data_IF_595223480728
#
_entry.id   IF_595223480728
#
_cell.length_a   1.000
_cell.length_b   1.000
_cell.length_c   1.000
_cell.angle_alpha   90.00
_cell.angle_beta   90.00
_cell.angle_gamma   90.00
#
_symmetry.space_group_name_H-M   'P 1'
#
loop_
_entity.id
_entity.type
_entity.pdbx_description
1 polymer ?
#
# COMPACT_ATOMS: atom_id res chain seq x y z
N UNK A 1 26.87 13.05 -1.85
CA UNK A 1 25.25 12.38 -1.69
C UNK A 1 25.03 11.18 -2.21
N UNK A 2 24.94 10.54 -1.29
CA UNK A 2 25.00 8.65 -1.48
C UNK A 2 23.66 8.47 -2.92
N UNK A 3 24.06 8.32 -3.87
CA UNK A 3 23.31 7.34 -5.11
C UNK A 3 21.99 7.02 -4.41
N UNK A 4 20.85 8.07 -4.95
CA UNK A 4 19.54 7.64 -4.75
C UNK A 4 19.60 6.34 -5.45
N UNK A 5 18.57 5.04 -5.03
CA UNK A 5 18.18 3.90 -5.50
C UNK A 5 16.95 3.24 -5.50
N UNK A 6 16.07 3.95 -6.03
CA UNK A 6 14.95 3.46 -6.69
C UNK A 6 14.41 2.16 -6.53
N UNK A 7 15.67 1.37 -6.89
CA UNK A 7 14.96 -0.58 -6.98
C UNK A 7 14.94 -0.84 -5.32
N UNK A 8 15.93 -0.26 -4.49
CA UNK A 8 16.11 -0.88 -3.13
C UNK A 8 14.54 0.20 -2.19
N UNK A 9 14.07 0.86 -2.68
CA UNK A 9 13.29 1.77 -2.39
C UNK A 9 11.78 1.15 -3.04
N UNK A 10 11.31 0.47 -4.37
CA UNK A 10 10.39 -0.23 -4.75
C UNK A 10 10.68 -1.74 -3.91
N UNK A 11 11.71 -2.41 -3.64
CA UNK A 11 11.67 -3.14 -2.87
C UNK A 11 11.41 -3.23 -1.53
N UNK A 12 11.54 -2.37 -0.95
CA UNK A 12 11.01 -2.17 0.46
C UNK A 12 9.53 -1.32 0.36
N UNK A 13 8.68 -1.07 -0.24
CA UNK A 13 7.28 -0.68 -0.65
C UNK A 13 6.56 -2.04 -0.60
N UNK A 14 7.60 -2.79 -1.51
CA UNK A 14 6.86 -4.32 -1.95
C UNK A 14 6.85 -4.82 -0.60
N UNK A 15 7.55 -5.22 -0.08
CA UNK A 15 8.04 -5.56 1.88
C UNK A 15 6.55 -4.90 2.64
N UNK A 16 6.60 -3.64 2.84
CA UNK A 16 5.34 -2.99 2.98
C UNK A 16 4.22 -3.89 2.62
N UNK A 17 3.77 -3.45 1.78
CA UNK A 17 2.56 -4.03 0.81
C UNK A 17 2.54 -5.52 1.29
N UNK A 18 3.11 -6.28 1.53
CA UNK A 18 3.44 -7.69 2.11
C UNK A 18 2.91 -7.91 3.57
N UNK A 19 3.86 -7.00 4.33
CA UNK A 19 2.98 -6.97 5.86
C UNK A 19 2.04 -6.39 6.08
N UNK A 20 1.53 -5.79 5.25
CA UNK A 20 -0.26 -5.10 5.22
C UNK A 20 -1.05 -6.14 4.54
N UNK A 21 -0.83 -6.77 4.10
CA UNK A 21 -1.45 -8.27 3.50
C UNK A 21 -1.35 -9.44 4.85
N UNK A 22 -0.24 -9.61 5.73
CA UNK A 22 -0.21 -10.48 6.71
C UNK A 22 -0.83 -9.60 7.80
N UNK A 23 -1.23 -8.13 7.96
CA UNK A 23 -1.60 -7.67 9.03
C UNK A 23 -3.51 -7.23 8.74
N UNK A 24 -4.09 -7.55 7.39
CA UNK A 24 -5.25 -7.81 6.93
C UNK A 24 -5.18 -9.14 7.32
N UNK A 25 -4.93 -10.12 6.81
CA UNK A 25 -5.25 -11.84 6.95
C UNK A 25 -5.30 -11.76 8.67
N UNK A 26 -4.56 -11.49 9.82
CA UNK A 26 -5.08 -11.01 11.16
C UNK A 26 -6.54 -10.74 11.86
N UNK A 27 -7.13 -9.84 10.87
CA UNK A 27 -7.87 -8.97 10.79
C UNK A 27 -9.13 -10.08 10.38
N UNK A 28 -9.03 -10.46 9.14
CA UNK A 28 -9.85 -11.73 8.85
C UNK A 28 -9.64 -12.75 9.45
N UNK A 29 -8.99 -13.14 10.03
CA UNK A 29 -8.92 -14.14 11.21
C UNK A 29 -9.81 -14.22 11.66
N UNK A 30 -9.33 -13.17 13.23
CA UNK A 30 -10.41 -12.49 14.14
C UNK A 30 -11.55 -12.69 13.66
N UNK A 31 -12.46 -12.44 12.56
CA UNK A 31 -13.80 -12.00 11.97
C UNK A 31 -14.03 -13.33 11.76
N UNK A 32 -13.17 -14.43 10.95
CA UNK A 32 -13.86 -15.52 11.10
C UNK A 32 -13.67 -16.65 12.27
N UNK A 33 -12.86 -16.21 13.35
CA UNK A 33 -12.78 -16.90 14.46
C UNK A 33 -14.44 -16.67 15.69
N UNK A 34 -14.30 -15.38 15.20
CA UNK A 34 -15.81 -14.65 16.08
C UNK A 34 -16.91 -14.95 15.46
N UNK A 35 -16.74 -15.81 14.32
CA UNK A 35 -18.04 -16.14 13.52
C UNK A 35 -18.80 -14.86 12.83
N UNK A 36 -18.02 -13.33 13.00
CA UNK A 36 -18.74 -12.49 12.54
C UNK A 36 -17.95 -12.17 10.73
N UNK A 37 -17.54 -12.91 10.33
CA UNK A 37 -17.34 -12.54 8.66
C UNK A 37 -18.53 -12.49 8.21
N UNK A 38 -19.26 -13.28 7.72
CA UNK A 38 -20.18 -13.10 7.15
C UNK A 38 -21.31 -12.43 7.36
N UNK A 39 -21.03 -11.49 8.06
CA UNK A 39 -22.41 -10.86 8.15
C UNK A 39 -21.33 -8.99 8.28
N UNK A 40 -20.14 -9.10 7.83
CA UNK A 40 -19.31 -7.91 7.50
C UNK A 40 -19.56 -7.63 6.57
N UNK A 41 -19.32 -6.27 5.89
CA UNK A 41 -18.98 -5.39 4.89
C UNK A 41 -17.84 -5.27 5.17
N UNK A 42 -16.75 -5.58 4.40
CA UNK A 42 -15.56 -5.19 4.00
C UNK A 42 -15.15 -4.13 2.56
N UNK A 43 -14.36 -3.03 3.01
CA UNK A 43 -13.84 -2.10 1.82
C UNK A 43 -12.40 -2.05 2.00
N UNK A 44 -11.75 -1.98 1.19
CA UNK A 44 -9.89 -2.12 0.90
C UNK A 44 -9.66 -0.56 0.07
N UNK A 45 -9.20 0.11 0.63
CA UNK A 45 -8.43 1.42 -0.19
C UNK A 45 -7.78 1.70 0.27
N UNK A 46 -6.64 3.01 -0.02
CA UNK A 46 -5.44 3.99 0.37
C UNK A 46 -6.39 4.99 -0.06
N UNK A 47 -5.67 5.97 0.66
CA UNK A 47 -5.81 7.69 0.93
C UNK A 47 -5.17 8.27 -0.82
N UNK A 48 -4.03 7.69 -0.88
CA UNK A 48 -3.77 7.81 -2.59
C UNK A 48 -2.26 7.29 -2.67
N UNK A 49 -2.23 6.72 -3.83
CA UNK A 49 -1.36 5.90 -4.32
C UNK A 49 0.33 6.34 -4.13
N UNK A 50 1.80 5.72 -5.15
CA UNK A 50 3.13 6.85 -4.71
C UNK A 50 3.93 6.63 -6.42
N UNK A 51 4.18 7.88 -6.02
CA UNK A 51 4.88 7.97 -7.30
C UNK A 51 5.83 7.11 -7.94
N UNK A 52 6.92 6.52 -6.60
CA UNK A 52 7.70 5.16 -6.74
C UNK A 52 8.74 5.48 -8.18
N UNK A 53 9.12 6.48 -8.31
CA UNK A 53 10.59 6.85 -8.88
C UNK A 53 9.90 7.55 -10.64
N UNK A 54 8.55 6.99 -10.70
CA UNK A 54 7.69 8.17 -12.18
C UNK A 54 8.20 9.04 -12.15
N UNK A 55 8.14 10.22 -13.82
CA UNK A 55 8.75 10.96 -13.64
C UNK A 55 9.72 11.45 -13.03
N UNK A 56 10.70 10.87 -12.55
CA UNK A 56 11.81 11.03 -11.49
C UNK A 56 11.20 11.52 -10.17
N UNK A 57 10.29 11.60 -9.90
CA UNK A 57 9.21 11.63 -8.63
C UNK A 57 9.08 10.77 -7.88
N UNK A 58 9.06 10.42 -6.26
CA UNK A 58 9.09 10.05 -5.05
C UNK A 58 7.75 10.69 -4.50
N UNK A 59 7.04 9.55 -3.57
CA UNK A 59 6.51 9.93 -2.40
C UNK A 59 4.93 10.79 -3.20
N UNK A 60 4.24 11.28 -2.78
CA UNK A 60 3.12 11.83 -3.00
C UNK A 60 3.64 13.87 -3.07
N UNK A 61 3.02 14.44 -3.86
CA UNK A 61 3.20 15.92 -4.20
C UNK A 61 2.31 16.56 -4.88
N UNK A 62 2.39 17.86 -5.23
CA UNK A 62 1.11 19.13 -6.04
C UNK A 62 1.21 18.49 -7.34
N UNK A 63 0.71 17.33 -7.17
CA UNK A 63 0.68 16.65 -9.10
C UNK A 63 0.36 15.62 -9.11
N UNK A 64 -0.83 15.50 -10.95
CA UNK A 64 -2.11 14.61 -10.54
C UNK A 64 -2.23 13.23 -11.63
N UNK A 65 -0.11 12.94 -11.41
CA UNK A 65 -0.15 11.72 -11.97
C UNK A 65 -0.80 10.59 -11.86
N UNK A 66 -0.95 9.61 -12.73
CA UNK A 66 -1.95 8.10 -12.06
C UNK A 66 -1.64 7.69 -10.87
N UNK A 67 0.34 7.52 -10.59
CA UNK A 67 0.70 6.72 -9.60
C UNK A 67 0.02 7.50 -8.04
N UNK A 68 -0.18 8.82 -8.47
CA UNK A 68 -0.35 9.05 -7.11
C UNK A 68 -1.98 9.12 -6.73
N UNK A 69 -2.87 9.13 -7.56
CA UNK A 69 -4.39 9.93 -7.82
C UNK A 69 -5.07 8.64 -7.91
N UNK A 70 -4.44 7.61 -8.51
CA UNK A 70 -5.55 6.46 -8.78
C UNK A 70 -5.13 5.41 -7.76
N UNK A 71 -6.48 4.70 -6.83
CA UNK A 71 -6.95 4.18 -5.79
C UNK A 71 -7.85 2.87 -6.35
#
# INVERSE_FOLDING_TARGET
PTKFNIWEMRAAYHAEVAQADDLVGRILDALTETGQLNRTIIVFMSDHGDMMGDHGLLYKGCRFYEGVVHV
#
